data_IF_379862350070
#
_entry.id   IF_379862350070
#
_cell.length_a   1.000
_cell.length_b   1.000
_cell.length_c   1.000
_cell.angle_alpha   90.00
_cell.angle_beta   90.00
_cell.angle_gamma   90.00
#
_symmetry.space_group_name_H-M   'P 1'
#
loop_
_entity.id
_entity.type
_entity.pdbx_description
1 polymer ?
#
# COMPACT_ATOMS: atom_id res chain seq x y z
N UNK A 1 -5.15 32.86 20.92
CA UNK A 1 -3.45 32.89 20.67
C UNK A 1 -3.13 31.75 19.76
N UNK A 2 -3.04 31.82 18.58
CA UNK A 2 -2.73 30.75 17.26
C UNK A 2 -1.40 31.16 17.22
N UNK A 3 -0.90 29.65 18.08
CA UNK A 3 0.19 29.00 18.35
C UNK A 3 0.67 28.84 17.09
N UNK A 4 2.02 29.29 17.08
CA UNK A 4 3.65 29.71 16.19
C UNK A 4 3.82 28.12 15.85
N UNK A 5 3.22 27.88 14.57
CA UNK A 5 3.16 26.71 14.17
C UNK A 5 4.35 26.79 12.90
N UNK A 6 5.47 26.38 13.03
CA UNK A 6 6.71 25.74 12.00
C UNK A 6 5.77 24.54 10.89
N UNK A 7 5.95 24.88 9.95
CA UNK A 7 5.51 24.03 8.39
C UNK A 7 6.74 24.22 7.58
N UNK A 8 7.82 22.62 7.53
CA UNK A 8 8.79 23.10 6.44
C UNK A 8 9.74 23.88 6.59
N UNK A 9 10.01 24.17 8.33
CA UNK A 9 11.12 25.75 8.23
C UNK A 9 10.37 27.22 8.21
N UNK A 10 9.04 27.02 7.68
CA UNK A 10 8.44 28.45 7.60
C UNK A 10 7.03 28.50 8.65
N UNK A 11 8.08 29.73 8.89
CA UNK A 11 6.86 30.47 9.92
C UNK A 11 5.64 31.02 9.76
N UNK A 12 4.92 30.41 9.85
CA UNK A 12 3.02 30.51 9.29
C UNK A 12 2.78 31.68 9.92
N UNK A 13 3.37 32.64 10.55
CA UNK A 13 2.96 33.86 11.36
C UNK A 13 3.23 34.83 10.63
N UNK A 14 4.43 34.83 9.81
CA UNK A 14 5.10 35.97 9.04
C UNK A 14 4.25 35.52 7.68
N UNK A 15 3.68 34.79 7.09
CA UNK A 15 3.27 34.92 5.95
C UNK A 15 2.79 36.41 5.06
N UNK A 16 3.31 36.34 4.55
CA UNK A 16 2.19 37.99 3.84
C UNK A 16 1.46 37.78 2.76
N UNK A 17 0.17 38.25 2.77
CA UNK A 17 -0.42 38.29 2.51
C UNK A 17 -0.84 39.43 0.91
N UNK A 18 -0.93 38.88 -0.57
CA UNK A 18 -1.03 39.53 -1.16
C UNK A 18 -2.48 40.51 -1.51
N UNK A 19 -2.63 41.97 -1.64
CA UNK A 19 -4.12 41.88 -2.69
C UNK A 19 -4.09 41.54 -3.81
N UNK A 20 -5.54 41.07 -4.03
CA UNK A 20 -6.17 40.73 -5.04
C UNK A 20 -5.62 41.51 -6.78
N UNK A 21 -5.07 42.49 -6.50
CA UNK A 21 -4.67 43.78 -7.61
C UNK A 21 -3.08 43.42 -7.85
N UNK A 22 -2.00 43.50 -6.26
CA UNK A 22 -1.20 43.13 -6.62
C UNK A 22 -0.93 41.69 -7.35
N UNK A 23 -2.04 40.60 -6.55
CA UNK A 23 -1.39 39.05 -7.09
C UNK A 23 -1.81 39.44 -8.60
N UNK A 24 -3.20 40.11 -9.25
CA UNK A 24 -3.11 39.92 -10.34
C UNK A 24 -2.08 40.72 -11.58
N UNK A 25 -1.62 42.08 -11.21
CA UNK A 25 -0.41 42.25 -11.47
C UNK A 25 0.73 41.52 -11.58
N UNK A 26 1.07 40.90 -10.53
CA UNK A 26 2.27 40.04 -11.06
C UNK A 26 1.75 38.31 -11.55
N UNK A 27 0.47 38.07 -11.27
CA UNK A 27 0.11 37.15 -12.22
C UNK A 27 0.87 37.56 -13.82
N UNK A 28 0.29 38.81 -14.48
CA UNK A 28 0.86 39.30 -15.98
C UNK A 28 2.03 39.37 -15.99
N UNK A 29 2.93 40.12 -14.71
CA UNK A 29 4.21 39.78 -14.92
C UNK A 29 5.15 38.15 -14.89
N UNK A 30 4.50 37.49 -14.50
CA UNK A 30 5.22 35.83 -14.52
C UNK A 30 5.02 35.68 -15.72
N UNK A 31 3.72 35.95 -16.10
CA UNK A 31 3.60 35.29 -17.88
C UNK A 31 4.11 35.88 -19.13
N UNK A 32 4.86 36.89 -18.71
CA UNK A 32 5.51 37.08 -19.42
C UNK A 32 6.96 36.56 -18.98
N UNK A 33 7.22 35.74 -18.28
CA UNK A 33 8.86 35.25 -17.64
C UNK A 33 9.13 36.23 -16.91
N UNK A 34 9.04 36.73 -15.76
CA UNK A 34 9.46 37.38 -15.17
C UNK A 34 9.15 36.61 -13.89
N UNK A 35 10.38 36.51 -13.10
CA UNK A 35 11.09 35.06 -12.39
C UNK A 35 10.57 35.47 -10.82
N UNK A 36 11.16 36.95 -10.83
CA UNK A 36 11.10 37.43 -9.24
C UNK A 36 9.34 37.76 -9.11
N UNK A 37 8.69 38.20 -10.32
CA UNK A 37 7.49 38.10 -9.81
C UNK A 37 6.34 36.79 -9.64
N UNK A 38 7.55 35.72 -10.22
CA UNK A 38 6.69 34.29 -9.95
C UNK A 38 6.45 33.73 -8.24
N UNK A 39 8.12 34.07 -8.10
CA UNK A 39 8.23 33.74 -6.68
C UNK A 39 7.71 34.24 -5.76
N UNK A 40 7.62 36.37 -5.83
CA UNK A 40 6.88 36.73 -5.26
C UNK A 40 5.34 36.06 -4.96
N UNK A 41 4.60 35.94 -6.09
CA UNK A 41 3.17 35.43 -6.28
C UNK A 41 3.04 33.67 -5.20
N UNK A 42 4.44 32.83 -5.49
CA UNK A 42 4.27 31.29 -4.86
C UNK A 42 4.41 32.00 -3.08
N UNK A 43 5.15 33.08 -2.62
CA UNK A 43 5.47 33.18 -1.68
C UNK A 43 4.28 34.34 -0.92
N UNK A 44 3.67 34.79 -1.32
CA UNK A 44 2.28 35.51 -0.74
C UNK A 44 1.33 34.78 -0.79
N UNK A 45 1.36 33.79 -1.42
CA UNK A 45 -0.06 32.65 -2.01
C UNK A 45 -0.04 31.48 -1.22
N UNK A 46 1.03 31.37 0.18
CA UNK A 46 1.44 30.23 0.71
C UNK A 46 0.43 29.96 1.91
N UNK A 47 0.03 31.51 2.62
CA UNK A 47 -1.17 31.26 3.40
C UNK A 47 -2.61 30.88 2.85
N UNK A 48 -2.63 30.70 1.77
CA UNK A 48 -4.00 30.17 0.92
C UNK A 48 -3.68 28.12 1.08
N UNK A 49 -2.43 28.01 0.42
CA UNK A 49 -2.15 26.62 0.64
C UNK A 49 -2.16 25.84 2.19
N UNK A 50 -1.74 27.00 3.09
CA UNK A 50 -2.06 26.19 4.62
C UNK A 50 -3.94 26.90 4.75
N UNK A 51 -4.92 27.16 4.29
CA UNK A 51 -6.34 26.95 4.60
C UNK A 51 -7.14 26.00 4.17
N UNK A 52 -5.95 25.42 2.61
CA UNK A 52 -6.40 24.13 1.70
C UNK A 52 -6.17 23.15 2.78
N UNK A 53 -5.16 22.92 3.41
CA UNK A 53 -4.45 21.91 4.02
C UNK A 53 -5.00 21.26 4.94
N UNK A 54 -5.85 22.64 5.73
CA UNK A 54 -6.99 22.00 7.04
C UNK A 54 -8.14 21.32 6.96
N UNK A 55 -8.25 21.36 5.94
CA UNK A 55 -9.26 20.15 5.50
C UNK A 55 -8.74 19.03 5.22
N UNK A 56 -7.67 18.71 4.86
CA UNK A 56 -7.27 17.02 4.72
C UNK A 56 -6.21 17.18 5.77
N UNK A 57 -6.61 17.52 7.05
CA UNK A 57 -5.78 17.21 8.13
C UNK A 57 -6.44 15.79 8.82
N UNK A 58 -5.59 14.79 9.57
CA UNK A 58 -6.22 13.96 10.30
C UNK A 58 -6.45 12.47 9.48
N UNK A 59 -5.86 12.46 8.19
CA UNK A 59 -6.02 11.61 7.15
C UNK A 59 -4.65 10.79 7.02
N UNK A 60 -4.12 10.73 8.18
CA UNK A 60 -2.83 9.99 8.43
C UNK A 60 -1.14 10.31 7.63
N UNK A 61 -1.44 11.51 7.45
CA UNK A 61 -0.24 12.24 6.43
C UNK A 61 0.33 13.16 7.27
N UNK A 62 1.66 13.60 7.11
CA UNK A 62 2.07 14.79 7.94
C UNK A 62 1.61 15.93 7.70
N UNK A 63 1.36 17.08 8.74
CA UNK A 63 0.88 18.61 7.72
C UNK A 63 2.21 19.22 6.75
N UNK A 64 3.61 18.37 6.86
CA UNK A 64 4.59 19.27 6.16
C UNK A 64 4.46 18.63 4.38
N UNK A 65 4.05 17.55 4.45
CA UNK A 65 3.75 16.38 3.23
C UNK A 65 2.67 17.45 2.66
N UNK A 66 1.21 17.79 3.18
CA UNK A 66 0.30 18.05 2.50
C UNK A 66 0.62 19.49 2.36
N UNK A 67 1.52 20.07 2.89
CA UNK A 67 1.70 21.71 2.47
C UNK A 67 2.78 21.52 1.56
N UNK A 68 3.86 20.49 1.03
CA UNK A 68 4.81 20.82 0.44
C UNK A 68 3.57 20.08 -1.17
N UNK A 69 3.41 18.92 -0.68
CA UNK A 69 2.34 18.77 -2.49
C UNK A 69 1.36 19.87 -2.43
N UNK A 70 0.82 20.65 -1.51
CA UNK A 70 -0.28 21.97 -2.00
C UNK A 70 0.93 23.18 -2.52
N UNK A 71 1.80 23.53 -2.14
CA UNK A 71 2.84 24.04 -2.85
C UNK A 71 3.15 23.85 -4.51
N UNK A 72 2.85 22.41 -4.58
CA UNK A 72 3.15 22.16 -6.08
C UNK A 72 1.50 22.51 -6.52
N UNK A 73 0.44 22.43 -5.93
CA UNK A 73 -0.34 22.46 -6.61
C UNK A 73 -0.41 23.92 -6.59
N UNK A 74 -0.36 24.65 -6.43
CA UNK A 74 -0.23 26.08 -5.98
C UNK A 74 0.87 26.64 -7.28
N UNK A 75 2.15 25.95 -7.51
CA UNK A 75 2.71 26.29 -8.71
C UNK A 75 2.29 26.49 -9.64
N UNK A 76 1.76 25.17 -9.93
CA UNK A 76 0.69 24.90 -10.95
C UNK A 76 0.14 25.48 -10.96
N UNK A 77 -0.83 25.95 -10.22
CA UNK A 77 -2.33 26.29 -10.62
C UNK A 77 -1.57 28.26 -11.28
N UNK A 78 -0.50 29.05 -10.80
CA UNK A 78 0.44 29.92 -11.12
C UNK A 78 0.81 30.03 -12.80
N UNK A 79 1.17 28.93 -12.93
CA UNK A 79 1.86 28.46 -14.11
C UNK A 79 0.73 28.53 -15.27
N UNK A 80 -0.23 28.03 -15.03
CA UNK A 80 -1.47 27.42 -15.92
C UNK A 80 -2.72 28.91 -15.87
N UNK A 81 -2.81 29.96 -15.10
CA UNK A 81 -3.95 30.60 -15.09
C UNK A 81 -3.51 31.78 -15.49
N UNK A 82 -4.77 32.26 -16.47
CA UNK A 82 -4.55 33.46 -17.56
C UNK A 82 -5.52 34.91 -17.07
N UNK A 83 -4.54 35.63 -16.81
CA UNK A 83 -5.49 36.57 -15.85
C UNK A 83 -5.63 37.82 -16.40
N UNK A 84 -5.61 37.63 -17.89
CA UNK A 84 -5.48 38.41 -19.22
C UNK A 84 -7.34 37.91 -19.52
N UNK A 85 -7.67 36.72 -19.56
CA UNK A 85 -8.48 35.80 -20.39
C UNK A 85 -9.60 35.82 -19.46
N UNK A 86 -9.48 35.72 -18.10
CA UNK A 86 -10.41 35.32 -16.81
C UNK A 86 -10.62 36.55 -15.56
N UNK A 87 -11.60 37.03 -15.58
CA UNK A 87 -12.08 37.69 -14.81
C UNK A 87 -12.68 37.45 -13.33
N UNK A 88 -11.95 36.09 -12.80
CA UNK A 88 -11.84 35.90 -11.35
C UNK A 88 -11.06 35.71 -11.22
N UNK A 89 -10.85 35.61 -9.40
CA UNK A 89 -9.57 35.49 -8.07
C UNK A 89 -9.00 34.61 -8.69
N UNK A 90 -7.64 34.84 -8.69
CA UNK A 90 -7.29 33.63 -8.84
C UNK A 90 -7.33 32.68 -7.51
N UNK A 91 -7.53 32.58 -6.18
CA UNK A 91 -8.31 31.78 -5.37
C UNK A 91 -9.04 30.65 -5.85
N UNK A 92 -9.76 31.97 -6.55
CA UNK A 92 -10.88 30.54 -7.21
C UNK A 92 -10.55 29.80 -7.69
N UNK A 93 -9.45 29.85 -8.76
CA UNK A 93 -9.15 28.90 -9.46
C UNK A 93 -7.75 27.99 -8.52
N UNK A 94 -7.15 29.09 -7.94
CA UNK A 94 -5.86 27.87 -6.63
C UNK A 94 -6.21 26.99 -6.17
N UNK A 95 -7.18 27.27 -5.40
CA UNK A 95 -7.93 25.90 -4.44
C UNK A 95 -8.60 24.98 -4.82
N UNK A 96 -9.46 24.59 -5.83
CA UNK A 96 -9.52 23.43 -6.91
C UNK A 96 -7.88 23.11 -7.26
N UNK A 97 -7.27 23.42 -7.64
CA UNK A 97 -5.77 23.07 -8.42
C UNK A 97 -5.01 22.52 -7.06
N UNK A 98 -4.41 23.32 -5.79
CA UNK A 98 -4.26 22.62 -4.77
C UNK A 98 -4.82 21.28 -4.15
N UNK A 99 -6.35 21.55 -3.61
CA UNK A 99 -7.16 20.34 -3.36
C UNK A 99 -7.08 18.96 -4.39
N UNK A 100 -6.85 19.10 -5.78
CA UNK A 100 -6.62 18.29 -6.99
C UNK A 100 -5.71 17.81 -6.88
N UNK A 101 -4.14 18.40 -6.82
CA UNK A 101 -2.81 17.63 -5.92
C UNK A 101 -2.83 16.91 -4.87
N UNK A 102 -3.42 17.50 -3.65
CA UNK A 102 -3.47 16.79 -2.68
C UNK A 102 -4.25 15.55 -2.48
N UNK A 103 -5.41 15.78 -2.76
CA UNK A 103 -6.33 14.11 -3.25
C UNK A 103 -5.43 13.46 -4.29
N UNK A 104 -4.70 14.03 -5.10
CA UNK A 104 -3.88 12.73 -5.80
C UNK A 104 -3.03 11.85 -4.66
N UNK A 105 -2.57 12.82 -4.09
CA UNK A 105 -1.00 13.01 -3.18
C UNK A 105 -1.68 11.47 -2.46
N UNK A 106 -3.00 12.01 -1.48
CA UNK A 106 -3.53 11.39 -0.41
C UNK A 106 -3.94 9.61 -1.16
N UNK A 107 -4.28 9.35 -2.86
CA UNK A 107 -5.03 8.17 -3.35
C UNK A 107 -3.96 7.61 -3.50
N UNK A 108 -2.41 8.21 -4.39
CA UNK A 108 -1.46 7.50 -4.69
C UNK A 108 -0.18 7.09 -3.85
N UNK A 109 -0.12 7.91 -2.81
CA UNK A 109 0.80 7.34 -1.29
C UNK A 109 0.26 6.57 -0.87
N UNK A 110 -1.11 5.61 -1.06
CA UNK A 110 -1.51 4.94 -0.39
C UNK A 110 -0.21 3.49 0.24
N UNK A 111 -0.35 2.56 0.92
CA UNK A 111 0.60 1.57 1.18
C UNK A 111 0.50 0.80 -0.22
N UNK A 112 -0.79 0.49 -0.13
CA UNK A 112 -1.89 -0.67 -0.86
C UNK A 112 -2.50 -0.07 -1.86
N UNK A 113 -1.86 -0.14 -3.10
CA UNK A 113 -2.91 0.30 -4.36
C UNK A 113 -4.42 -0.40 -4.71
N UNK A 114 -5.62 0.81 -4.33
CA UNK A 114 -6.71 0.36 -4.36
C UNK A 114 -7.60 0.76 -5.43
N UNK A 115 -8.11 -0.19 -6.56
CA UNK A 115 -8.95 0.76 -7.57
C UNK A 115 -9.76 1.79 -7.35
N UNK A 116 -10.36 2.50 -7.78
CA UNK A 116 -10.56 3.69 -7.83
C UNK A 116 -12.34 3.07 -7.46
N UNK A 117 -13.15 2.24 -8.30
CA UNK A 117 -13.89 1.39 -8.59
C UNK A 117 -14.45 1.13 -6.50
N UNK A 118 -13.40 0.53 -6.41
CA UNK A 118 -13.64 0.06 -4.63
C UNK A 118 -13.61 1.05 -3.88
N UNK A 119 -12.73 2.31 -4.15
CA UNK A 119 -12.48 3.34 -3.31
C UNK A 119 -13.91 3.44 -2.92
N UNK A 120 -14.87 4.12 -4.68
CA UNK A 120 -15.94 4.97 -4.29
C UNK A 120 -17.23 4.03 -3.83
N UNK A 121 -17.01 2.77 -4.22
CA UNK A 121 -18.19 1.83 -3.10
C UNK A 121 -17.72 1.83 -1.83
N UNK A 122 -16.34 1.71 -0.89
CA UNK A 122 -16.31 1.97 -0.72
C UNK A 122 -16.90 2.99 0.13
N UNK A 123 -16.47 4.42 -0.24
CA UNK A 123 -16.62 5.65 0.33
C UNK A 123 -18.53 5.61 0.34
N UNK A 124 -19.25 5.21 -0.94
CA UNK A 124 -20.51 5.01 -0.70
C UNK A 124 -21.45 4.34 0.48
N UNK A 125 -20.42 3.53 1.08
CA UNK A 125 -20.97 2.39 2.08
C UNK A 125 -20.46 2.78 3.26
N UNK A 126 -19.50 3.83 3.31
CA UNK A 126 -19.42 4.38 4.73
C UNK A 126 -20.72 5.76 4.77
N UNK A 127 -20.95 6.75 3.64
CA UNK A 127 -22.00 7.86 3.99
C UNK A 127 -23.15 6.97 4.12
N UNK A 128 -23.52 5.90 3.37
CA UNK A 128 -25.38 5.13 3.77
C UNK A 128 -24.77 4.71 5.37
N UNK A 129 -23.55 4.31 5.92
CA UNK A 129 -23.50 3.69 7.08
C UNK A 129 -23.66 4.81 8.02
N UNK A 130 -23.38 5.89 7.61
CA UNK A 130 -23.63 6.99 8.82
C UNK A 130 -24.80 7.51 8.64
N UNK A 131 -25.46 7.84 7.53
CA UNK A 131 -26.82 8.20 7.01
C UNK A 131 -27.69 7.20 8.05
N UNK A 132 -27.80 6.11 7.53
CA UNK A 132 -28.96 4.89 8.74
C UNK A 132 -28.18 5.17 10.18
N UNK A 133 -27.19 5.21 10.68
CA UNK A 133 -27.07 5.72 12.15
C UNK A 133 -27.63 6.71 12.43
N UNK A 134 -27.48 7.42 11.96
CA UNK A 134 -27.90 9.10 12.22
C UNK A 134 -29.72 9.02 12.18
N UNK A 135 -30.28 8.37 11.28
CA UNK A 135 -31.70 7.84 11.06
C UNK A 135 -32.28 7.00 11.92
N UNK A 136 -31.23 6.13 12.78
CA UNK A 136 -32.06 4.94 13.28
C UNK A 136 -31.30 4.55 14.76
N UNK A 137 -30.79 5.80 15.17
CA UNK A 137 -29.76 5.52 16.10
C UNK A 137 -29.50 4.25 16.47
N UNK A 138 -29.12 3.43 15.33
CA UNK A 138 -28.07 1.91 15.06
C UNK A 138 -27.44 1.82 14.43
N UNK A 139 -26.01 1.22 15.10
CA UNK A 139 -25.30 0.86 13.51
C UNK A 139 -26.18 -0.14 12.44
N UNK A 140 -25.84 -0.11 11.18
CA UNK A 140 -26.47 -0.56 10.00
C UNK A 140 -25.78 -1.91 9.84
N UNK A 141 -26.16 -3.28 9.77
CA UNK A 141 -25.63 -4.61 9.13
C UNK A 141 -25.30 -4.38 7.56
N UNK A 142 -24.14 -5.01 7.32
CA UNK A 142 -23.46 -4.89 5.95
C UNK A 142 -24.75 -5.10 4.60
N UNK A 143 -25.47 -6.50 5.17
CA UNK A 143 -26.73 -6.88 4.24
C UNK A 143 -27.64 -5.42 3.86
N UNK A 144 -27.87 -4.46 5.17
CA UNK A 144 -28.77 -3.48 4.66
C UNK A 144 -27.74 -2.23 3.89
N UNK A 145 -26.72 -1.92 4.03
CA UNK A 145 -25.81 -1.36 3.08
C UNK A 145 -25.27 -1.76 2.06
N UNK A 146 -25.92 -2.97 1.52
CA UNK A 146 -25.50 -3.50 0.32
C UNK A 146 -27.05 -3.43 -0.64
N UNK A 147 -27.95 -3.85 -0.07
CA UNK A 147 -29.51 -3.12 -0.71
C UNK A 147 -29.71 -2.12 -0.72
N UNK A 148 -28.86 -1.35 -0.06
CA UNK A 148 -29.44 0.56 -0.51
C UNK A 148 -28.13 1.01 -1.53
N UNK A 149 -27.03 0.17 -1.61
CA UNK A 149 -26.32 0.36 -2.52
C UNK A 149 -26.70 -0.43 -4.18
N UNK A 150 -27.85 -1.36 -4.28
CA UNK A 150 -27.92 -2.25 -5.01
C UNK A 150 -26.73 -3.08 -5.22
N UNK A 151 -25.87 -3.29 -4.29
CA UNK A 151 -24.61 -4.36 -4.41
C UNK A 151 -24.65 -5.92 -4.16
N UNK A 152 -23.50 -6.71 -4.74
CA UNK A 152 -23.65 -7.67 -3.74
C UNK A 152 -22.81 -7.69 -2.30
N UNK A 153 -23.25 -8.12 -1.08
CA UNK A 153 -22.84 -8.27 0.18
C UNK A 153 -21.10 -8.27 0.15
N UNK A 154 -20.80 -9.11 -1.25
CA UNK A 154 -19.43 -9.49 -0.88
C UNK A 154 -18.68 -8.20 -1.47
N UNK A 155 -19.15 -7.87 -2.62
CA UNK A 155 -18.28 -6.48 -3.21
C UNK A 155 -18.36 -5.22 -1.99
N UNK A 156 -19.24 -5.28 -1.24
CA UNK A 156 -19.28 -4.01 0.23
C UNK A 156 -18.26 -4.71 0.96
N UNK A 157 -17.96 -5.80 1.38
CA UNK A 157 -17.27 -6.25 2.50
C UNK A 157 -15.51 -5.81 1.78
N UNK A 158 -15.65 -6.42 0.58
CA UNK A 158 -14.29 -6.33 -0.27
C UNK A 158 -13.77 -4.86 -0.14
N UNK A 159 -14.35 -4.08 -0.44
CA UNK A 159 -14.22 -2.59 -0.72
C UNK A 159 -14.37 -1.92 0.29
N UNK A 160 -14.70 -2.09 1.77
CA UNK A 160 -14.39 -1.73 2.99
C UNK A 160 -13.24 -2.53 3.57
N UNK A 161 -12.72 -3.44 3.51
CA UNK A 161 -11.61 -4.14 3.76
C UNK A 161 -10.53 -3.14 3.46
N UNK A 162 -10.33 -3.18 1.91
CA UNK A 162 -9.30 -2.66 0.80
C UNK A 162 -9.36 -1.83 1.19
N UNK A 163 -9.97 -0.36 1.80
CA UNK A 163 -9.74 1.26 2.44
C UNK A 163 -8.99 1.10 3.80
N UNK A 164 -9.60 -0.19 4.72
CA UNK A 164 -8.53 -0.25 5.79
C UNK A 164 -6.93 0.01 5.93
N UNK A 165 -6.80 1.06 7.00
CA UNK A 165 -5.46 0.99 6.84
C UNK A 165 -4.38 0.15 7.32
N UNK A 166 -3.08 -0.19 6.67
CA UNK A 166 -2.73 -1.48 7.30
C UNK A 166 -1.65 -1.43 8.64
N UNK A 167 -2.11 -2.55 9.99
CA UNK A 167 -1.56 -2.65 10.86
C UNK A 167 -0.27 -2.95 10.88
N UNK A 168 0.95 -1.78 11.83
CA UNK A 168 2.20 -2.32 12.00
C UNK A 168 2.27 -4.17 12.67
N UNK A 169 3.24 -4.19 11.90
CA UNK A 169 3.75 -5.76 12.59
C UNK A 169 4.44 -5.13 13.85
N UNK A 170 5.14 -4.10 13.78
CA UNK A 170 5.48 -3.97 15.32
C UNK A 170 4.77 -3.41 16.38
N UNK A 171 3.23 -3.03 16.15
CA UNK A 171 2.91 -2.47 17.04
C UNK A 171 1.99 -3.28 18.17
N UNK A 172 2.44 -2.36 19.23
CA UNK A 172 2.60 -3.42 20.47
C UNK A 172 0.89 -3.38 21.08
N UNK A 173 0.61 -5.06 21.04
CA UNK A 173 -0.57 -5.34 21.19
C UNK A 173 -0.72 -5.36 22.99
N UNK A 174 0.54 -5.65 23.41
CA UNK A 174 0.54 -5.93 24.86
C UNK A 174 1.43 -5.13 25.57
N UNK A 175 1.26 -4.04 26.61
CA UNK A 175 2.96 -3.49 27.26
C UNK A 175 2.50 -4.07 28.82
N UNK A 176 2.88 -4.77 29.39
CA UNK A 176 2.81 -4.92 30.56
C UNK A 176 4.14 -5.23 31.97
N UNK A 177 4.87 -3.77 31.70
CA UNK A 177 6.18 -3.45 32.06
C UNK A 177 7.52 -4.63 31.90
N UNK A 178 7.55 -5.40 31.26
CA UNK A 178 8.40 -6.42 30.49
C UNK A 178 8.25 -5.96 28.69
N UNK A 179 9.14 -6.84 27.92
CA UNK A 179 9.37 -6.93 26.81
C UNK A 179 7.26 -7.19 26.04
N UNK A 180 7.47 -6.06 25.04
CA UNK A 180 6.43 -5.57 24.35
C UNK A 180 5.51 -6.63 23.51
N UNK A 181 4.70 -7.59 23.58
CA UNK A 181 4.34 -8.21 22.71
C UNK A 181 4.02 -7.58 21.46
N UNK A 182 4.60 -7.98 20.36
CA UNK A 182 3.86 -7.34 19.36
C UNK A 182 2.73 -7.73 17.88
N UNK A 183 2.54 -7.52 17.25
CA UNK A 183 1.12 -8.06 16.29
C UNK A 183 2.22 -9.20 15.69
N UNK A 184 3.16 -9.18 15.22
CA UNK A 184 4.38 -10.24 14.60
C UNK A 184 4.58 -11.34 15.00
N UNK A 185 4.28 -11.19 16.61
CA UNK A 185 4.75 -12.33 17.68
C UNK A 185 3.65 -13.31 17.43
N UNK A 186 2.15 -12.58 17.18
CA UNK A 186 1.18 -13.60 16.79
C UNK A 186 0.63 -14.11 15.73
N UNK A 187 1.60 -13.68 14.47
CA UNK A 187 1.33 -14.51 13.63
C UNK A 187 2.20 -15.79 13.15
N UNK A 188 1.60 -16.53 13.31
CA UNK A 188 2.11 -17.71 12.93
C UNK A 188 2.66 -18.57 11.53
N UNK A 189 3.70 -19.24 11.52
CA UNK A 189 4.25 -19.70 9.99
C UNK A 189 3.38 -20.61 9.84
N UNK A 190 2.57 -20.86 9.07
CA UNK A 190 1.72 -21.75 8.66
C UNK A 190 2.16 -22.87 7.61
N UNK A 191 3.28 -22.37 6.79
CA UNK A 191 4.06 -23.10 5.87
C UNK A 191 4.87 -24.02 6.35
N UNK A 192 5.71 -23.25 7.70
CA UNK A 192 6.97 -23.85 7.85
C UNK A 192 6.68 -24.64 9.30
N UNK A 193 5.91 -25.56 9.42
CA UNK A 193 5.70 -25.93 10.85
C UNK A 193 6.94 -26.89 10.98
N UNK A 194 6.50 -27.11 12.42
CA UNK A 194 7.80 -27.50 13.01
C UNK A 194 7.98 -29.25 12.18
N UNK A 195 7.10 -30.16 11.99
CA UNK A 195 6.63 -31.53 11.08
C UNK A 195 7.35 -31.25 9.97
N UNK A 196 7.13 -30.61 9.21
CA UNK A 196 7.62 -29.91 7.81
C UNK A 196 8.80 -29.93 8.06
N UNK A 197 9.63 -29.00 8.85
CA UNK A 197 10.85 -29.07 9.56
C UNK A 197 11.78 -30.66 9.81
N UNK A 198 11.07 -31.24 10.88
CA UNK A 198 11.04 -32.22 10.81
C UNK A 198 11.36 -33.49 9.55
N UNK A 199 10.10 -33.32 8.90
CA UNK A 199 10.48 -34.10 8.10
C UNK A 199 11.59 -34.06 6.54
N UNK A 200 11.60 -32.86 6.56
CA UNK A 200 12.92 -32.22 6.03
C UNK A 200 14.41 -32.93 6.11
N UNK A 201 14.40 -32.37 7.44
CA UNK A 201 16.01 -33.45 8.58
C UNK A 201 15.76 -34.74 8.34
N UNK A 202 14.31 -35.51 8.09
CA UNK A 202 14.66 -36.79 8.27
C UNK A 202 14.79 -37.84 6.76
N UNK A 203 14.18 -36.90 5.72
CA UNK A 203 14.29 -37.14 4.63
C UNK A 203 16.03 -36.10 4.44
N UNK A 204 16.64 -35.64 4.39
CA UNK A 204 17.81 -35.41 4.26
C UNK A 204 18.97 -36.19 5.09
N UNK A 205 18.52 -36.50 5.54
CA UNK A 205 19.12 -37.31 6.49
C UNK A 205 19.35 -39.12 5.98
N UNK A 206 18.07 -39.44 5.81
CA UNK A 206 17.60 -40.56 5.01
C UNK A 206 18.27 -40.58 3.45
N UNK A 207 18.06 -39.53 2.66
CA UNK A 207 19.46 -39.18 1.20
C UNK A 207 20.48 -39.87 1.51
N UNK A 208 21.36 -39.02 3.12
CA UNK A 208 22.73 -39.01 3.35
C UNK A 208 22.89 -40.54 3.19
N UNK A 209 21.94 -41.75 3.61
CA UNK A 209 22.47 -43.33 3.43
C UNK A 209 22.33 -44.06 2.23
N UNK A 210 21.73 -42.96 1.01
CA UNK A 210 21.82 -43.66 -0.21
C UNK A 210 22.88 -43.89 -0.92
N UNK A 211 23.52 -44.72 -1.27
CA UNK A 211 24.48 -45.16 -2.49
C UNK A 211 24.92 -43.73 -3.33
N UNK A 212 25.59 -43.88 -3.89
CA UNK A 212 25.97 -42.33 -4.83
C UNK A 212 25.12 -43.10 -6.39
N UNK A 213 25.07 -43.96 -6.60
CA UNK A 213 24.05 -44.25 -7.80
C UNK A 213 22.66 -44.21 -7.83
N UNK A 214 22.38 -44.30 -6.34
CA UNK A 214 20.80 -44.68 -6.18
C UNK A 214 20.45 -43.23 -5.88
N UNK A 215 21.23 -42.09 -5.37
CA UNK A 215 21.39 -40.68 -5.18
C UNK A 215 21.23 -39.95 -6.59
N UNK A 216 21.81 -40.57 -7.64
CA UNK A 216 22.38 -39.97 -9.33
C UNK A 216 20.93 -40.40 -9.54
N UNK A 217 19.93 -41.54 -9.70
CA UNK A 217 19.06 -41.98 -10.46
C UNK A 217 17.65 -41.34 -9.68
N UNK A 218 17.01 -40.87 -8.43
CA UNK A 218 16.77 -40.34 -7.66
C UNK A 218 16.23 -38.46 -8.25
N UNK A 219 18.13 -38.17 -8.35
CA UNK A 219 18.06 -36.58 -8.46
C UNK A 219 17.64 -36.62 -9.97
N UNK A 220 18.25 -37.51 -11.12
CA UNK A 220 17.47 -37.29 -12.42
C UNK A 220 16.18 -37.46 -12.71
N UNK A 221 15.23 -38.52 -11.88
CA UNK A 221 13.97 -38.97 -12.01
C UNK A 221 13.00 -37.79 -11.53
N UNK A 222 13.27 -37.42 -10.15
CA UNK A 222 12.54 -36.19 -9.20
C UNK A 222 12.87 -35.05 -9.43
N UNK A 223 13.84 -34.57 -9.84
CA UNK A 223 14.59 -32.81 -9.92
C UNK A 223 15.01 -32.62 -11.13
N UNK A 224 15.35 -33.50 -11.87
CA UNK A 224 15.28 -33.02 -13.63
C UNK A 224 14.07 -33.79 -14.48
N UNK A 225 13.46 -34.41 -13.92
CA UNK A 225 11.96 -34.31 -14.59
C UNK A 225 12.16 -35.29 -15.56
N UNK A 226 13.41 -36.55 -15.66
CA UNK A 226 13.91 -37.09 -16.46
C UNK A 226 12.96 -38.95 -16.80
N UNK A 227 12.68 -39.44 -17.44
CA UNK A 227 11.88 -40.39 -17.90
C UNK A 227 12.93 -41.63 -17.49
N UNK A 228 12.85 -42.88 -16.64
CA UNK A 228 13.42 -44.31 -16.48
C UNK A 228 14.54 -44.66 -18.15
N UNK A 229 13.70 -44.25 -19.14
CA UNK A 229 14.59 -44.44 -20.21
C UNK A 229 15.54 -43.51 -20.60
N UNK A 230 15.24 -42.35 -20.32
CA UNK A 230 16.68 -41.25 -20.70
C UNK A 230 17.93 -41.65 -19.02
N UNK A 231 17.24 -41.73 -18.14
CA UNK A 231 17.96 -42.34 -16.87
C UNK A 231 18.88 -43.32 -17.40
N UNK A 232 18.59 -44.60 -17.82
CA UNK A 232 19.10 -45.41 -18.56
C UNK A 232 19.95 -45.26 -19.59
N UNK A 233 20.16 -44.52 -20.25
CA UNK A 233 20.76 -43.86 -21.46
C UNK A 233 21.65 -43.27 -20.78
N UNK A 234 21.26 -42.39 -19.91
CA UNK A 234 22.67 -41.58 -18.79
C UNK A 234 23.61 -42.17 -18.40
N UNK A 235 22.47 -43.12 -17.42
CA UNK A 235 23.74 -44.04 -16.61
C UNK A 235 24.43 -45.09 -17.36
N UNK A 236 23.69 -45.51 -18.03
CA UNK A 236 24.89 -46.93 -18.95
C UNK A 236 24.11 -48.31 -18.40
N UNK A 237 22.60 -48.16 -18.32
CA UNK A 237 22.14 -49.78 -17.19
C UNK A 237 20.90 -49.82 -18.28
N UNK A 238 20.47 -50.32 -18.34
CA UNK A 238 18.73 -51.20 -18.48
C UNK A 238 17.95 -50.69 -18.08
N UNK A 239 16.64 -50.13 -18.65
CA UNK A 239 15.21 -49.24 -17.84
C UNK A 239 15.18 -50.11 -16.82
N UNK A 240 15.67 -51.25 -16.76
CA UNK A 240 14.61 -52.20 -15.61
C UNK A 240 15.33 -52.31 -14.13
N UNK A 241 16.81 -52.25 -14.77
CA UNK A 241 17.71 -51.72 -13.35
C UNK A 241 17.18 -50.58 -12.73
N UNK A 242 17.20 -49.72 -13.78
CA UNK A 242 16.93 -48.12 -13.53
C UNK A 242 15.65 -48.11 -12.95
N UNK A 243 14.33 -48.74 -13.28
CA UNK A 243 13.16 -49.05 -12.28
C UNK A 243 13.38 -50.09 -10.58
N UNK A 244 13.95 -50.59 -10.41
CA UNK A 244 13.93 -51.58 -9.80
C UNK A 244 14.67 -50.96 -8.51
N UNK A 245 16.32 -50.40 -8.82
CA UNK A 245 17.21 -49.01 -8.08
C UNK A 245 16.34 -47.97 -7.69
N UNK A 246 15.25 -47.52 -8.49
CA UNK A 246 14.48 -46.30 -7.79
C UNK A 246 13.96 -46.95 -6.85
N UNK A 247 13.13 -48.10 -7.16
CA UNK A 247 11.91 -48.45 -5.97
C UNK A 247 12.87 -49.65 -4.86
N UNK A 248 14.02 -49.54 -5.17
CA UNK A 248 14.82 -50.27 -3.78
C UNK A 248 14.89 -48.47 -2.89
N UNK A 249 15.59 -47.54 -3.65
CA UNK A 249 16.04 -46.07 -2.95
C UNK A 249 14.99 -45.76 -2.17
N UNK A 250 13.50 -45.39 -2.86
CA UNK A 250 12.72 -45.19 -2.14
C UNK A 250 12.23 -45.92 -1.15
N UNK A 251 12.12 -47.18 -1.07
CA UNK A 251 11.88 -48.22 0.01
C UNK A 251 12.62 -48.33 1.41
N UNK A 252 14.04 -47.70 0.77
CA UNK A 252 14.73 -47.63 1.48
C UNK A 252 14.43 -45.72 2.65
N UNK A 253 13.88 -44.87 1.72
CA UNK A 253 13.32 -43.67 2.31
C UNK A 253 12.42 -44.01 3.33
N UNK A 254 11.39 -44.15 2.36
CA UNK A 254 9.95 -44.79 3.17
C UNK A 254 10.74 -45.26 4.64
N UNK A 255 11.60 -46.37 4.85
CA UNK A 255 11.70 -47.00 6.28
C UNK A 255 12.24 -45.95 7.12
N UNK A 256 13.12 -45.15 6.57
CA UNK A 256 14.00 -43.93 7.65
C UNK A 256 13.26 -43.07 7.85
N UNK A 257 12.22 -42.71 7.19
CA UNK A 257 11.14 -41.15 7.65
C UNK A 257 10.11 -41.47 8.14
N UNK A 258 9.56 -43.09 8.08
CA UNK A 258 7.93 -43.39 8.75
C UNK A 258 8.76 -43.98 9.65
N UNK A 259 9.34 -44.38 11.14
CA UNK A 259 9.70 -45.48 11.90
C UNK A 259 8.41 -45.70 12.32
N UNK A 260 8.18 -47.33 12.38
CA UNK A 260 7.49 -48.24 12.51
C UNK A 260 6.40 -48.11 13.70
#
# INVERSE_FOLDING_TARGET
>A
MLGKVEICGVNTAELKVLSSDACRALLIRAKHGDRDAREQLIAGNLRLVLSVIQKFTGRGESADDLFQVGCIGLIKAIDNFDAEAHDVRFSTYGVPMISGEIRRYLRDNSPIRVSRSMRDTAYQALQEKERLTAATGREPTLDEIAKLLDLPRQTVVFSLDAISDPISLYEPIYTDGGESICVMDQVGDTKNTDEQWLERLALSSAMGALNAREKKILSLRFYAGKTQMEVASEIGISQAQVSRLEKQAIGKLRSSVVPS
#
